data_IF_552409213012
#
_entry.id   IF_552409213012
#
_cell.length_a   1.000
_cell.length_b   1.000
_cell.length_c   1.000
_cell.angle_alpha   90.00
_cell.angle_beta   90.00
_cell.angle_gamma   90.00
#
_symmetry.space_group_name_H-M   'P 1'
#
loop_
_entity.id
_entity.type
_entity.pdbx_description
1 polymer ?
#
# COMPACT_ATOMS: atom_id res chain seq x y z
N UNK A 1 18.42 -12.72 -29.25
CA UNK A 1 18.06 -13.26 -30.49
C UNK A 1 16.53 -13.52 -31.25
N UNK A 2 15.69 -12.78 -31.48
CA UNK A 2 14.45 -12.01 -31.53
C UNK A 2 13.21 -13.49 -31.30
N UNK A 3 12.34 -13.56 -30.94
CA UNK A 3 11.61 -15.12 -30.88
C UNK A 3 11.20 -14.50 -32.58
N UNK A 4 10.88 -13.54 -33.16
CA UNK A 4 10.60 -13.94 -34.55
C UNK A 4 11.54 -14.94 -35.84
N UNK A 5 12.94 -14.94 -35.11
CA UNK A 5 14.05 -15.77 -36.01
C UNK A 5 14.09 -16.83 -35.30
N UNK A 6 13.55 -17.38 -34.12
CA UNK A 6 13.23 -18.73 -34.04
C UNK A 6 11.51 -18.96 -34.83
N UNK A 7 10.62 -18.43 -34.39
CA UNK A 7 9.46 -18.69 -35.62
C UNK A 7 9.93 -18.87 -37.14
N UNK A 8 10.43 -18.07 -37.65
CA UNK A 8 11.31 -17.81 -39.01
C UNK A 8 11.86 -19.03 -39.15
N UNK A 9 12.88 -19.71 -38.25
CA UNK A 9 13.71 -21.16 -38.26
C UNK A 9 12.70 -22.18 -38.00
N UNK A 10 11.60 -22.14 -37.46
CA UNK A 10 10.98 -23.18 -36.91
C UNK A 10 9.75 -23.69 -37.96
N UNK A 11 9.55 -22.59 -39.17
CA UNK A 11 8.03 -23.05 -40.00
C UNK A 11 8.76 -23.02 -41.38
N UNK A 12 9.65 -22.49 -41.60
CA UNK A 12 10.62 -22.59 -43.24
C UNK A 12 9.60 -21.60 -44.20
N UNK A 13 8.85 -20.63 -43.62
CA UNK A 13 7.91 -19.54 -44.52
C UNK A 13 7.97 -17.87 -43.70
N UNK A 14 8.12 -17.43 -44.24
CA UNK A 14 8.08 -15.70 -44.79
C UNK A 14 6.69 -15.29 -44.33
N UNK A 15 7.00 -15.83 -43.15
CA UNK A 15 4.77 -15.69 -42.31
C UNK A 15 4.34 -14.03 -41.94
N UNK A 16 5.04 -13.06 -42.27
CA UNK A 16 4.42 -11.57 -42.27
C UNK A 16 3.92 -11.09 -43.39
N UNK A 17 3.92 -11.83 -44.42
CA UNK A 17 2.85 -11.88 -45.90
C UNK A 17 1.78 -12.65 -46.26
N UNK A 18 1.43 -13.88 -44.96
CA UNK A 18 -0.02 -13.92 -45.12
C UNK A 18 -1.14 -13.26 -44.14
N UNK A 19 -2.14 -12.99 -44.90
CA UNK A 19 -3.46 -12.89 -43.72
C UNK A 19 -3.43 -14.16 -43.19
N UNK A 20 -3.76 -13.97 -41.30
CA UNK A 20 -4.11 -14.87 -40.85
C UNK A 20 -3.07 -16.16 -40.39
N UNK A 21 -1.66 -15.49 -41.00
CA UNK A 21 -0.20 -16.19 -40.57
C UNK A 21 0.09 -16.99 -39.11
N UNK A 22 -1.13 -15.72 -37.65
CA UNK A 22 -1.35 -15.97 -36.46
C UNK A 22 -1.29 -16.93 -36.00
N UNK A 23 -2.42 -17.26 -36.75
CA UNK A 23 -3.84 -18.89 -36.33
C UNK A 23 -3.01 -19.79 -37.34
N UNK A 24 -2.48 -19.58 -38.08
CA UNK A 24 -1.93 -20.76 -39.04
C UNK A 24 -0.78 -21.12 -37.60
N UNK A 25 -0.09 -20.47 -37.47
CA UNK A 25 1.28 -20.47 -36.28
C UNK A 25 0.89 -21.76 -35.31
N UNK A 26 -0.52 -20.71 -34.77
CA UNK A 26 -1.16 -21.13 -33.49
C UNK A 26 -1.51 -23.10 -33.72
N UNK A 27 -2.06 -22.46 -34.48
CA UNK A 27 -2.92 -23.79 -35.24
C UNK A 27 -1.54 -25.32 -35.29
N UNK A 28 -0.69 -25.07 -35.72
CA UNK A 28 0.51 -25.83 -35.55
C UNK A 28 0.80 -26.34 -34.62
N UNK A 29 0.99 -25.49 -33.27
CA UNK A 29 2.31 -25.92 -32.52
C UNK A 29 0.96 -26.99 -31.64
N UNK A 30 1.78 -27.57 -31.04
CA UNK A 30 1.35 -29.21 -29.83
C UNK A 30 0.90 -28.48 -28.46
N UNK A 31 0.42 -28.93 -27.34
CA UNK A 31 0.19 -28.37 -26.24
C UNK A 31 1.32 -27.89 -25.32
N UNK A 32 2.59 -28.62 -25.26
CA UNK A 32 3.59 -28.25 -24.70
C UNK A 32 4.10 -27.10 -25.43
N UNK A 33 4.08 -26.75 -26.74
CA UNK A 33 4.72 -25.49 -27.44
C UNK A 33 3.68 -23.94 -27.14
N UNK A 34 2.28 -24.73 -26.99
CA UNK A 34 1.69 -23.25 -26.16
C UNK A 34 1.49 -23.25 -25.34
N UNK A 35 1.50 -24.14 -24.26
CA UNK A 35 2.47 -23.67 -22.72
C UNK A 35 3.44 -22.34 -22.69
N UNK A 36 4.86 -23.43 -23.32
CA UNK A 36 6.32 -22.66 -23.83
C UNK A 36 5.72 -21.57 -23.91
N UNK A 37 4.81 -21.37 -25.29
CA UNK A 37 4.27 -20.14 -25.84
C UNK A 37 3.68 -18.78 -24.66
N UNK A 38 2.50 -19.05 -24.27
CA UNK A 38 1.58 -18.79 -22.98
C UNK A 38 2.60 -18.13 -21.99
N UNK A 39 3.59 -19.27 -21.29
CA UNK A 39 4.12 -18.92 -20.30
C UNK A 39 5.51 -17.16 -20.48
N UNK A 40 5.83 -17.14 -22.05
CA UNK A 40 7.24 -16.57 -22.29
C UNK A 40 6.83 -15.42 -23.07
N UNK A 41 6.11 -15.49 -23.20
CA UNK A 41 5.85 -14.27 -24.89
C UNK A 41 4.42 -13.46 -24.03
N UNK A 42 4.81 -11.93 -24.18
CA UNK A 42 3.81 -11.15 -23.55
C UNK A 42 3.46 -10.25 -24.61
N UNK A 43 4.41 -10.53 -25.58
CA UNK A 43 4.15 -9.57 -27.16
C UNK A 43 4.73 -10.26 -28.68
N UNK A 44 3.82 -10.26 -29.51
CA UNK A 44 2.06 -9.46 -29.51
C UNK A 44 1.41 -10.11 -28.85
N UNK A 45 0.53 -9.28 -28.71
CA UNK A 45 -0.90 -9.58 -27.93
C UNK A 45 -1.84 -10.69 -28.29
N UNK A 46 -1.78 -11.20 -29.91
CA UNK A 46 -2.87 -10.95 -30.57
C UNK A 46 -1.89 -13.02 -30.62
N UNK A 47 -1.05 -13.20 -30.41
CA UNK A 47 -0.57 -15.13 -30.62
C UNK A 47 -0.88 -15.21 -29.08
N UNK A 48 -0.47 -14.29 -28.19
CA UNK A 48 -0.95 -15.12 -26.51
C UNK A 48 -2.29 -15.10 -26.31
N UNK A 49 -3.51 -14.42 -27.12
CA UNK A 49 -4.73 -14.50 -27.16
C UNK A 49 -5.21 -15.87 -27.78
N UNK A 50 -4.50 -16.29 -29.11
CA UNK A 50 -4.93 -17.37 -30.19
C UNK A 50 -4.34 -18.26 -29.18
N UNK A 51 -3.55 -18.32 -28.80
CA UNK A 51 -2.51 -19.69 -27.92
C UNK A 51 -3.26 -20.12 -26.75
N UNK A 52 -4.02 -18.85 -26.08
CA UNK A 52 -4.58 -19.54 -24.61
C UNK A 52 -5.64 -20.02 -24.83
N UNK A 53 -6.64 -18.98 -25.77
CA UNK A 53 -7.88 -19.32 -26.44
C UNK A 53 -8.12 -20.90 -26.72
N UNK A 54 -6.75 -21.42 -27.87
CA UNK A 54 -6.83 -22.64 -28.41
C UNK A 54 -6.12 -23.53 -26.99
N UNK A 55 -5.75 -23.22 -26.24
CA UNK A 55 -5.16 -24.44 -25.39
C UNK A 55 -5.95 -24.58 -24.44
N UNK A 56 -6.84 -23.37 -23.50
CA UNK A 56 -8.28 -23.49 -22.91
C UNK A 56 -9.00 -24.36 -23.35
N UNK A 57 -9.44 -24.75 -24.85
CA UNK A 57 -10.08 -25.72 -25.37
C UNK A 57 -9.54 -27.54 -25.75
N UNK A 58 -8.58 -27.53 -24.71
CA UNK A 58 -7.61 -28.87 -24.83
C UNK A 58 -8.31 -29.71 -23.13
N UNK A 59 -8.00 -30.48 -22.97
CA UNK A 59 -7.40 -30.97 -21.95
C UNK A 59 -6.18 -30.70 -20.98
N UNK A 60 -6.85 -30.13 -20.06
CA UNK A 60 -5.42 -29.51 -19.10
C UNK A 60 -5.53 -29.86 -17.72
N UNK A 61 -4.49 -30.11 -17.49
CA UNK A 61 -4.04 -30.55 -15.92
C UNK A 61 -4.43 -29.09 -15.16
N UNK A 62 -4.50 -29.13 -13.48
CA UNK A 62 -4.78 -28.31 -13.08
C UNK A 62 -3.83 -27.18 -12.95
N UNK A 63 -2.40 -28.05 -12.86
CA UNK A 63 -1.09 -26.94 -13.16
C UNK A 63 -1.23 -25.98 -14.61
N UNK A 64 -1.44 -26.96 -15.85
CA UNK A 64 -1.72 -26.06 -16.77
C UNK A 64 -2.41 -25.12 -16.94
N UNK A 65 -3.87 -25.46 -16.48
CA UNK A 65 -4.90 -24.10 -16.19
C UNK A 65 -3.66 -23.45 -15.06
N UNK A 66 -3.27 -22.89 -14.16
CA UNK A 66 -2.37 -21.97 -13.60
C UNK A 66 -1.73 -21.07 -14.06
N UNK A 67 -1.32 -21.47 -15.01
CA UNK A 67 -0.39 -21.50 -16.27
C UNK A 67 -1.26 -19.86 -17.00
N UNK A 68 -2.52 -20.58 -17.61
CA UNK A 68 -3.22 -19.74 -17.96
C UNK A 68 -4.06 -18.69 -17.05
N UNK A 69 -4.33 -18.66 -16.10
CA UNK A 69 -4.96 -17.92 -14.66
C UNK A 69 -3.93 -16.50 -14.86
N UNK A 70 -2.67 -17.09 -14.75
CA UNK A 70 -1.31 -16.14 -14.57
C UNK A 70 -1.55 -15.22 -15.51
N UNK A 71 -1.26 -15.81 -17.10
CA UNK A 71 -0.58 -15.31 -18.14
C UNK A 71 -2.07 -14.91 -19.43
N UNK A 72 -3.00 -15.22 -19.14
CA UNK A 72 -3.79 -15.10 -20.27
C UNK A 72 -4.59 -13.88 -20.41
N UNK A 73 -5.46 -13.58 -21.11
CA UNK A 73 -6.53 -11.79 -21.14
C UNK A 73 -7.50 -12.44 -19.96
N UNK A 74 -7.78 -10.75 -19.48
CA UNK A 74 -8.88 -10.90 -18.68
C UNK A 74 -9.85 -11.84 -18.49
N UNK A 75 -10.38 -11.94 -19.83
CA UNK A 75 -11.90 -12.10 -19.77
C UNK A 75 -11.53 -13.72 -19.70
N UNK A 76 -10.55 -14.47 -20.08
CA UNK A 76 -9.96 -15.57 -20.53
C UNK A 76 -9.89 -16.35 -19.12
N UNK A 77 -9.14 -15.66 -18.33
CA UNK A 77 -8.44 -15.56 -17.04
C UNK A 77 -10.01 -15.87 -15.99
N UNK A 78 -11.30 -15.47 -16.01
CA UNK A 78 -12.38 -15.75 -15.31
C UNK A 78 -12.92 -17.12 -15.80
N UNK A 79 -12.72 -17.46 -17.00
CA UNK A 79 -13.27 -18.63 -17.34
C UNK A 79 -12.57 -19.96 -16.99
N UNK A 80 -11.19 -19.67 -16.89
CA UNK A 80 -9.75 -20.67 -16.79
C UNK A 80 -10.06 -20.74 -15.10
N UNK A 81 -10.10 -20.04 -13.97
CA UNK A 81 -10.64 -19.73 -13.10
C UNK A 81 -11.94 -20.51 -12.59
N UNK A 82 -12.59 -20.07 -13.12
CA UNK A 82 -13.93 -20.94 -12.84
C UNK A 82 -14.21 -23.29 -12.96
N UNK A 83 -13.17 -22.81 -14.64
CA UNK A 83 -12.91 -24.31 -14.62
C UNK A 83 -12.13 -25.21 -13.50
N UNK A 84 -10.91 -23.97 -13.31
CA UNK A 84 -10.03 -24.84 -11.95
C UNK A 84 -10.83 -24.63 -10.57
N UNK A 85 -11.88 -23.82 -10.72
CA UNK A 85 -12.72 -24.19 -9.07
C UNK A 85 -13.55 -25.27 -9.22
N UNK A 86 -13.85 -25.56 -9.82
CA UNK A 86 -14.49 -27.29 -10.53
C UNK A 86 -13.72 -28.52 -10.01
N UNK A 87 -12.30 -28.25 -9.93
CA UNK A 87 -11.63 -29.44 -10.26
C UNK A 87 -10.68 -29.50 -8.31
N UNK A 88 -11.51 -29.03 -7.71
CA UNK A 88 -10.83 -29.13 -6.46
C UNK A 88 -10.18 -28.25 -6.37
N UNK A 89 -9.09 -27.13 -6.04
CA UNK A 89 -7.80 -26.73 -6.29
C UNK A 89 -7.50 -26.90 -4.57
N UNK A 90 -6.04 -27.19 -4.81
CA UNK A 90 -5.14 -27.11 -3.25
C UNK A 90 -5.34 -24.90 -2.94
N UNK A 91 -4.79 -25.00 -2.07
CA UNK A 91 -4.80 -23.56 -1.33
C UNK A 91 -3.87 -22.79 -1.93
N UNK A 92 -2.73 -23.12 -2.87
CA UNK A 92 -1.37 -22.82 -3.58
C UNK A 92 -2.46 -22.29 -4.85
N UNK A 93 -2.97 -23.56 -4.91
CA UNK A 93 -4.02 -22.88 -6.72
C UNK A 93 -5.08 -21.34 -6.65
N UNK A 94 -5.83 -21.86 -5.00
CA UNK A 94 -6.78 -20.88 -4.97
C UNK A 94 -6.14 -19.46 -4.71
N UNK A 95 -4.51 -19.16 -3.91
CA UNK A 95 -3.73 -18.13 -4.23
C UNK A 95 -3.66 -17.53 -5.96
N UNK A 96 -3.55 -18.52 -6.31
CA UNK A 96 -3.26 -18.00 -8.38
C UNK A 96 -4.32 -17.31 -8.22
N UNK A 97 -5.72 -18.24 -8.14
CA UNK A 97 -6.84 -17.55 -8.57
C UNK A 97 -7.10 -16.41 -8.22
N UNK A 98 -6.72 -16.30 -6.81
CA UNK A 98 -7.51 -14.95 -5.93
C UNK A 98 -6.59 -13.43 -6.48
N UNK A 99 -5.22 -13.76 -6.78
CA UNK A 99 -4.24 -13.08 -7.15
C UNK A 99 -4.11 -12.48 -8.55
N UNK A 100 -5.08 -13.42 -9.62
CA UNK A 100 -5.25 -13.13 -10.75
C UNK A 100 -6.78 -12.28 -10.70
N UNK A 101 -7.72 -12.71 -10.34
CA UNK A 101 -9.51 -12.46 -10.47
C UNK A 101 -9.69 -11.85 -8.98
N UNK A 102 -8.90 -11.21 -8.64
CA UNK A 102 -8.96 -9.98 -7.35
C UNK A 102 -9.65 -9.17 -7.81
N UNK A 103 -11.43 -8.73 -6.90
CA UNK A 103 -12.35 -8.21 -7.97
C UNK A 103 -13.02 -8.57 -8.46
N UNK A 104 -13.42 -9.64 -8.73
CA UNK A 104 -14.05 -10.40 -9.51
C UNK A 104 -15.58 -11.37 -8.34
N UNK A 105 -16.43 -12.13 -9.17
CA UNK A 105 -17.23 -12.75 -8.61
C UNK A 105 -16.43 -14.14 -8.18
N UNK A 106 -15.24 -14.46 -9.16
CA UNK A 106 -14.52 -15.54 -9.28
C UNK A 106 -13.80 -15.33 -8.31
N UNK A 107 -13.18 -14.67 -7.97
CA UNK A 107 -12.44 -14.48 -7.27
C UNK A 107 -13.37 -14.45 -5.21
N UNK A 108 -14.36 -14.47 -5.86
CA UNK A 108 -14.87 -14.19 -4.63
C UNK A 108 -15.85 -15.80 -4.05
N UNK A 109 -15.61 -16.39 -5.19
CA UNK A 109 -15.88 -17.89 -5.28
C UNK A 109 -14.63 -18.94 -4.11
N UNK A 110 -13.47 -17.96 -5.37
CA UNK A 110 -11.97 -18.83 -4.45
C UNK A 110 -11.77 -18.26 -3.11
N UNK A 111 -12.34 -17.21 -2.71
CA UNK A 111 -12.33 -16.99 -1.35
C UNK A 111 -13.65 -18.31 -0.18
N UNK A 112 -14.46 -18.21 -0.64
CA UNK A 112 -15.21 -18.96 -0.26
C UNK A 112 -14.90 -20.49 -0.25
N UNK A 113 -14.31 -20.71 -0.77
CA UNK A 113 -13.07 -22.29 -1.03
C UNK A 113 -11.94 -22.69 -0.28
N UNK A 114 -11.37 -21.07 0.05
CA UNK A 114 -9.96 -21.00 0.66
C UNK A 114 -10.73 -21.29 1.84
N UNK A 115 -11.81 -20.39 2.63
CA UNK A 115 -12.47 -20.60 3.99
C UNK A 115 -12.98 -22.38 4.63
N UNK A 116 -13.36 -23.40 3.50
CA UNK A 116 -13.56 -24.17 3.86
C UNK A 116 -12.14 -25.38 4.04
N UNK A 117 -10.80 -24.94 3.38
CA UNK A 117 -9.72 -25.46 3.51
C UNK A 117 -9.56 -25.05 5.00
N UNK A 118 -8.37 -26.27 5.66
CA UNK A 118 -8.05 -26.27 6.86
C UNK A 118 -6.40 -25.47 6.81
N UNK A 119 -6.20 -25.71 5.66
CA UNK A 119 -4.44 -24.91 5.34
C UNK A 119 -4.16 -23.34 5.06
N UNK A 120 -5.64 -22.43 5.44
CA UNK A 120 -5.36 -21.29 4.76
C UNK A 120 -4.40 -20.56 4.88
N UNK A 121 -3.95 -19.96 3.99
CA UNK A 121 -3.44 -18.59 4.42
C UNK A 121 -4.10 -17.32 4.08
N UNK A 122 -3.63 -17.13 5.54
CA UNK A 122 -4.61 -16.07 6.34
C UNK A 122 -4.27 -14.77 5.91
N UNK A 123 -2.92 -14.35 5.57
CA UNK A 123 -2.29 -12.61 4.91
C UNK A 123 -3.30 -12.87 3.41
N UNK A 124 -2.95 -13.74 2.88
CA UNK A 124 -3.90 -14.12 1.31
C UNK A 124 -5.31 -13.63 1.92
N UNK A 125 -6.40 -14.72 2.48
CA UNK A 125 -7.75 -14.24 2.78
C UNK A 125 -8.12 -12.57 3.50
N UNK A 126 -7.09 -12.43 4.12
CA UNK A 126 -7.28 -10.68 4.09
C UNK A 126 -7.16 -10.05 3.27
N UNK A 127 -5.90 -10.24 2.33
CA UNK A 127 -5.85 -8.88 1.31
C UNK A 127 -6.73 -9.36 0.27
N UNK A 128 -7.47 -10.89 0.02
CA UNK A 128 -8.33 -10.64 -1.27
C UNK A 128 -9.84 -10.48 -0.66
N UNK A 129 -10.08 -10.36 0.93
CA UNK A 129 -11.18 -9.69 1.47
C UNK A 129 -11.50 -7.94 0.88
N UNK A 130 -10.38 -7.46 1.06
CA UNK A 130 -9.87 -6.14 0.90
C UNK A 130 -11.00 -5.82 -0.65
N UNK A 131 -10.65 -7.14 -1.40
CA UNK A 131 -10.74 -6.76 -3.08
C UNK A 131 -12.14 -7.31 -3.11
N UNK A 132 -12.88 -8.25 -2.52
CA UNK A 132 -14.22 -8.60 -2.25
C UNK A 132 -15.03 -8.00 -2.86
N UNK A 133 -16.24 -8.26 -3.96
CA UNK A 133 -17.17 -7.66 -4.43
C UNK A 133 -18.23 -7.39 -3.63
N UNK A 134 -18.70 -8.28 -2.48
CA UNK A 134 -19.66 -9.12 -2.04
C UNK A 134 -18.75 -8.91 -0.32
N UNK A 135 -19.78 -7.24 0.79
CA UNK A 135 -19.42 -7.25 1.97
C UNK A 135 -19.53 -9.19 2.84
N UNK A 136 -20.73 -9.55 2.36
CA UNK A 136 -20.75 -10.53 3.27
C UNK A 136 -19.61 -11.67 3.09
N UNK A 137 -18.96 -11.90 2.06
CA UNK A 137 -17.69 -12.53 1.57
C UNK A 137 -16.81 -12.19 3.01
N UNK A 138 -16.34 -10.90 2.83
CA UNK A 138 -15.60 -9.88 3.85
C UNK A 138 -15.73 -10.38 5.28
N UNK A 139 -16.99 -10.47 5.59
CA UNK A 139 -17.34 -10.48 6.99
C UNK A 139 -17.66 -12.42 7.43
N UNK A 140 -17.67 -13.21 6.25
CA UNK A 140 -17.19 -14.72 6.25
C UNK A 140 -15.83 -14.34 6.50
N UNK A 141 -14.74 -13.82 6.02
CA UNK A 141 -13.26 -13.79 6.41
C UNK A 141 -13.22 -13.03 7.96
N UNK A 142 -13.88 -12.39 8.02
CA UNK A 142 -13.18 -11.91 9.46
C UNK A 142 -14.27 -12.72 10.86
N UNK A 143 -14.96 -13.26 10.49
CA UNK A 143 -15.41 -14.03 11.27
C UNK A 143 -14.63 -15.21 11.59
N UNK A 144 -13.98 -15.89 10.52
CA UNK A 144 -12.84 -16.81 10.29
C UNK A 144 -11.73 -16.14 11.28
N UNK A 145 -11.14 -15.58 10.70
CA UNK A 145 -9.96 -14.95 11.80
C UNK A 145 -10.10 -14.36 13.18
N UNK A 146 -11.68 -14.29 14.07
CA UNK A 146 -11.57 -13.94 14.49
C UNK A 146 -11.16 -14.92 15.63
N UNK A 147 -11.50 -16.50 15.06
CA UNK A 147 -11.39 -17.54 15.75
C UNK A 147 -10.15 -18.18 15.39
N UNK A 148 -9.58 -17.33 14.70
CA UNK A 148 -8.20 -18.26 14.23
C UNK A 148 -6.83 -17.66 15.12
N UNK A 149 -5.67 -18.48 15.09
CA UNK A 149 -4.35 -17.97 15.94
C UNK A 149 -3.99 -17.49 14.92
N UNK A 150 -3.92 -15.72 15.54
CA UNK A 150 -3.50 -15.04 14.32
C UNK A 150 -2.09 -14.49 14.86
N UNK A 151 -0.95 -14.57 13.65
CA UNK A 151 0.22 -14.31 14.05
C UNK A 151 0.23 -12.42 14.05
N UNK A 152 1.47 -12.00 14.82
CA UNK A 152 1.76 -10.33 14.76
C UNK A 152 1.80 -9.61 13.35
N UNK A 153 2.01 -10.14 12.02
CA UNK A 153 1.76 -9.73 11.17
C UNK A 153 0.44 -10.22 10.27
N UNK A 154 -0.23 -10.90 10.80
CA UNK A 154 -1.83 -11.07 10.40
C UNK A 154 -2.26 -9.54 10.86
N UNK A 155 -2.13 -9.36 12.22
CA UNK A 155 -2.77 -7.96 13.09
C UNK A 155 -1.90 -7.00 12.10
N UNK A 156 -0.94 -7.03 11.62
CA UNK A 156 -0.66 -5.48 10.55
C UNK A 156 -1.58 -5.20 9.46
N UNK A 157 -1.64 -6.71 8.74
CA UNK A 157 -2.33 -6.68 7.77
C UNK A 157 -3.95 -6.47 8.01
N UNK A 158 -4.43 -6.94 9.24
CA UNK A 158 -5.70 -6.11 9.19
C UNK A 158 -5.88 -4.65 9.50
N UNK A 159 -4.94 -4.00 10.54
CA UNK A 159 -5.12 -3.15 10.77
C UNK A 159 -4.71 -2.05 9.77
N UNK A 160 -4.45 -2.54 8.10
CA UNK A 160 -3.47 -1.69 7.35
C UNK A 160 -5.03 -1.62 6.64
N UNK A 161 -5.84 -2.90 6.58
CA UNK A 161 -6.72 -3.55 5.83
C UNK A 161 -7.97 -2.35 5.90
N UNK A 162 -8.17 -1.84 7.14
CA UNK A 162 -9.65 -1.60 7.43
C UNK A 162 -9.89 0.23 6.54
N UNK A 163 -8.87 0.16 5.88
CA UNK A 163 -8.45 1.83 5.44
C UNK A 163 -9.36 1.80 4.19
N UNK A 164 -8.99 0.18 3.58
CA UNK A 164 -9.94 0.41 2.06
C UNK A 164 -11.25 -0.39 2.10
N UNK A 165 -11.82 -0.89 3.40
CA UNK A 165 -12.93 -1.45 3.55
C UNK A 165 -13.70 -0.99 4.76
N UNK A 166 -13.91 0.13 5.82
CA UNK A 166 -14.02 0.44 6.91
C UNK A 166 -15.57 0.26 7.32
N UNK A 167 -16.38 -0.31 5.97
CA UNK A 167 -18.03 -0.96 7.03
C UNK A 167 -17.83 -2.18 7.22
N UNK A 168 -16.77 -2.73 6.60
CA UNK A 168 -16.46 -4.56 7.58
C UNK A 168 -15.63 -4.72 8.51
N UNK A 169 -14.34 -4.06 8.40
CA UNK A 169 -13.62 -4.16 9.40
C UNK A 169 -14.05 -3.45 10.58
N UNK A 170 -14.30 -1.50 10.94
CA UNK A 170 -14.19 -0.73 11.64
C UNK A 170 -15.27 -1.82 12.60
N UNK A 171 -16.68 -2.44 12.40
CA UNK A 171 -17.03 -3.28 13.72
C UNK A 171 -15.81 -4.15 14.82
N UNK A 172 -15.09 -4.14 13.97
CA UNK A 172 -14.21 -5.51 14.50
C UNK A 172 -12.85 -5.12 15.11
N UNK A 173 -12.67 -4.02 14.74
CA UNK A 173 -11.35 -3.34 15.18
C UNK A 173 -10.48 -3.18 16.44
N UNK A 174 -12.02 -3.14 17.19
CA UNK A 174 -11.41 -3.21 18.84
C UNK A 174 -11.36 -4.46 19.21
N UNK A 175 -12.23 -5.85 18.86
CA UNK A 175 -11.92 -7.22 18.99
C UNK A 175 -10.47 -7.58 18.74
N UNK A 176 -9.96 -7.25 17.91
CA UNK A 176 -8.80 -7.26 17.06
C UNK A 176 -7.58 -6.97 17.88
N UNK A 177 -7.42 -5.63 18.31
CA UNK A 177 -7.19 -4.75 19.17
C UNK A 177 -6.66 -5.43 20.49
N UNK A 178 -8.12 -5.78 21.13
CA UNK A 178 -8.04 -6.56 22.36
C UNK A 178 -7.07 -7.81 22.44
N UNK A 179 -7.38 -8.35 20.92
CA UNK A 179 -6.60 -9.91 20.92
C UNK A 179 -5.37 -9.73 20.98
N UNK A 180 -4.81 -8.32 19.87
CA UNK A 180 -3.29 -8.16 19.49
C UNK A 180 -2.44 -7.94 21.00
N UNK A 181 -3.13 -7.54 21.98
CA UNK A 181 -2.73 -7.03 23.23
C UNK A 181 -2.22 -8.15 24.12
N UNK A 182 -2.95 -9.02 23.66
CA UNK A 182 -2.99 -10.39 24.58
C UNK A 182 -1.28 -11.38 23.94
N UNK A 183 -0.96 -10.94 22.83
CA UNK A 183 0.14 -11.24 22.24
C UNK A 183 1.67 -10.63 23.11
N UNK A 184 2.54 -11.23 22.80
CA UNK A 184 3.89 -10.63 23.00
C UNK A 184 4.18 -9.52 21.67
N UNK A 185 4.37 -8.67 21.88
CA UNK A 185 4.58 -7.79 20.90
C UNK A 185 6.10 -6.90 21.25
N UNK A 186 6.69 -6.51 19.98
CA UNK A 186 8.26 -5.78 20.17
C UNK A 186 7.33 -4.12 19.99
N UNK A 187 8.14 -3.22 20.34
CA UNK A 187 8.45 -1.73 19.87
C UNK A 187 8.23 -1.96 18.61
N UNK A 188 8.68 -2.75 16.96
CA UNK A 188 9.03 -2.74 15.75
C UNK A 188 7.42 -2.60 15.61
N UNK A 189 6.78 -3.54 15.85
CA UNK A 189 5.09 -4.57 16.14
C UNK A 189 4.33 -3.20 16.30
N UNK A 190 4.10 -2.36 17.40
CA UNK A 190 3.63 -1.81 17.15
C UNK A 190 4.00 -0.48 16.96
N UNK A 191 5.43 0.09 16.14
CA UNK A 191 5.66 1.37 15.63
C UNK A 191 4.78 0.85 14.39
N UNK A 192 5.13 -0.36 13.54
CA UNK A 192 4.49 -0.70 11.85
C UNK A 192 3.16 -0.62 12.04
N UNK A 193 2.11 -1.06 13.07
CA UNK A 193 1.16 -0.66 13.61
C UNK A 193 0.72 0.61 13.09
N UNK A 194 1.09 1.64 14.00
CA UNK A 194 1.09 3.04 13.94
C UNK A 194 1.16 3.84 12.80
N UNK A 195 2.07 3.22 11.72
CA UNK A 195 2.12 3.38 10.63
C UNK A 195 1.21 3.32 9.52
N UNK A 196 0.46 2.45 9.77
CA UNK A 196 -0.62 1.81 8.99
C UNK A 196 -1.84 2.10 9.35
N UNK A 197 -1.97 1.70 10.69
CA UNK A 197 -3.30 1.62 11.10
C UNK A 197 -3.69 3.43 11.03
N UNK A 198 -4.92 3.41 10.38
CA UNK A 198 -5.43 4.92 10.18
C UNK A 198 -6.84 5.26 11.86
N UNK A 199 -7.12 4.16 12.30
CA UNK A 199 -8.00 4.24 13.63
C UNK A 199 -7.98 4.81 14.84
N UNK A 200 -8.20 5.87 14.94
CA UNK A 200 -7.52 6.67 16.05
C UNK A 200 -7.52 6.22 17.34
N UNK A 201 -8.26 5.96 17.66
CA UNK A 201 -8.59 5.08 19.14
C UNK A 201 -7.04 4.34 19.14
N UNK A 202 -7.01 3.21 18.56
CA UNK A 202 -6.01 2.29 18.07
C UNK A 202 -4.47 3.31 18.05
N UNK A 203 -4.31 4.17 17.66
CA UNK A 203 -3.27 4.99 17.59
C UNK A 203 -3.23 5.33 18.70
N UNK A 204 -3.73 5.84 19.14
CA UNK A 204 -4.01 6.78 20.55
C UNK A 204 -3.46 5.65 21.87
N UNK A 205 -4.01 4.32 21.69
CA UNK A 205 -3.16 3.39 22.38
C UNK A 205 -2.46 2.59 22.04
N UNK A 206 -1.83 3.23 21.27
CA UNK A 206 -0.37 2.53 20.71
C UNK A 206 0.45 3.71 21.02
N UNK A 207 0.42 4.65 20.74
CA UNK A 207 1.30 6.02 21.36
C UNK A 207 1.82 5.96 23.15
N UNK A 208 0.59 5.16 23.52
CA UNK A 208 0.59 5.00 24.87
C UNK A 208 1.16 3.97 25.88
N UNK A 209 1.29 2.57 24.69
CA UNK A 209 2.29 1.25 24.92
C UNK A 209 3.59 1.23 24.20
N UNK A 210 3.90 2.86 23.23
CA UNK A 210 5.14 2.86 23.01
C UNK A 210 6.01 3.57 24.06
N UNK A 211 5.89 4.50 24.60
CA UNK A 211 6.42 5.57 25.15
C UNK A 211 6.98 4.59 26.44
N UNK A 212 6.89 4.16 27.27
CA UNK A 212 7.35 2.91 28.14
C UNK A 212 8.20 2.18 27.45
N UNK A 213 8.59 1.95 26.21
CA UNK A 213 9.68 1.04 25.81
C UNK A 213 10.54 1.53 25.27
N UNK A 214 10.52 3.00 25.87
CA UNK A 214 11.80 3.88 25.12
C UNK A 214 11.99 3.94 23.72
N UNK A 215 11.40 4.50 22.95
CA UNK A 215 11.04 4.06 21.36
C UNK A 215 12.17 4.60 20.84
N UNK A 216 12.84 4.25 19.56
CA UNK A 216 13.66 4.91 18.51
C UNK A 216 13.34 6.37 18.31
N UNK A 217 13.76 7.44 18.04
CA UNK A 217 13.49 8.92 18.02
C UNK A 217 12.38 9.00 16.84
N UNK A 218 12.91 8.04 15.81
CA UNK A 218 11.86 8.11 14.26
C UNK A 218 10.39 7.66 14.97
N UNK A 219 9.90 6.58 15.96
CA UNK A 219 8.99 6.34 16.46
C UNK A 219 8.38 7.17 17.13
N UNK A 220 8.94 8.16 17.96
CA UNK A 220 8.47 9.29 18.83
C UNK A 220 7.41 10.09 17.70
N UNK A 221 8.39 10.19 16.90
CA UNK A 221 8.01 11.32 15.80
C UNK A 221 6.90 10.64 15.19
N UNK A 222 6.55 9.62 14.95
CA UNK A 222 5.36 8.62 14.20
C UNK A 222 4.00 9.04 15.65
N UNK A 223 4.28 9.10 17.05
CA UNK A 223 3.69 9.69 17.44
C UNK A 223 3.25 10.67 17.95
N UNK A 224 4.24 11.85 17.65
CA UNK A 224 3.89 13.19 17.47
C UNK A 224 3.02 13.53 16.62
N UNK A 225 3.24 13.15 15.51
CA UNK A 225 2.51 12.67 14.00
C UNK A 225 0.88 12.54 13.79
N UNK A 226 0.90 11.35 14.73
CA UNK A 226 -0.65 10.98 14.33
C UNK A 226 -1.38 10.88 15.80
N UNK A 227 -0.85 10.79 16.73
CA UNK A 227 -1.71 10.91 18.23
C UNK A 227 -2.72 12.08 18.32
N UNK A 228 -3.72 11.65 18.81
CA UNK A 228 -4.72 12.56 19.44
C UNK A 228 -4.31 12.77 21.10
N UNK A 229 -4.01 12.42 21.46
CA UNK A 229 -3.70 11.93 22.84
C UNK A 229 -2.56 13.05 23.12
N UNK A 230 -3.44 14.36 23.70
CA UNK A 230 -1.77 15.13 24.24
C UNK A 230 -0.74 15.03 24.96
N UNK A 231 -0.76 14.22 25.78
CA UNK A 231 0.07 13.69 27.02
C UNK A 231 1.36 12.91 26.25
N UNK A 232 0.53 12.22 25.07
CA UNK A 232 1.94 10.93 24.46
C UNK A 232 2.32 12.37 23.50
N UNK A 233 1.79 13.36 22.76
CA UNK A 233 2.87 14.04 21.76
C UNK A 233 3.61 15.11 22.98
N UNK A 234 3.02 15.82 24.14
CA UNK A 234 4.44 16.41 24.70
C UNK A 234 5.29 15.54 25.05
N UNK A 235 4.82 14.01 25.82
CA UNK A 235 5.92 13.10 26.17
C UNK A 235 7.21 13.07 25.25
N UNK A 236 6.46 12.55 24.07
CA UNK A 236 7.51 12.26 22.43
C UNK A 236 8.10 13.47 22.43
N UNK A 237 7.52 14.86 22.27
CA UNK A 237 8.15 15.76 21.40
C UNK A 237 9.37 16.38 22.67
N UNK A 238 9.32 16.13 23.93
CA UNK A 238 9.67 16.21 24.91
C UNK A 238 11.15 15.43 24.54
N UNK A 239 11.06 13.77 24.91
CA UNK A 239 12.50 12.91 24.88
C UNK A 239 12.51 13.11 22.97
N UNK A 240 12.36 13.43 22.43
CA UNK A 240 12.64 13.90 21.18
C UNK A 240 14.12 15.07 20.83
N UNK A 241 13.38 16.28 21.76
CA UNK A 241 14.10 17.18 21.68
C UNK A 241 15.59 16.86 22.76
N UNK A 242 15.62 15.77 23.64
CA UNK A 242 16.43 15.80 24.84
C UNK A 242 17.38 14.37 24.15
N UNK A 243 16.97 14.00 23.03
CA UNK A 243 17.69 13.24 22.03
C UNK A 243 18.77 13.35 21.26
N UNK A 244 18.76 14.93 20.86
CA UNK A 244 19.28 15.65 20.48
C UNK A 244 19.54 14.76 18.63
N UNK A 245 18.37 14.76 17.94
CA UNK A 245 18.37 14.15 17.00
C UNK A 245 19.02 14.75 15.46
N UNK A 246 19.41 14.46 14.91
CA UNK A 246 19.51 14.79 13.61
C UNK A 246 18.75 14.33 12.75
N UNK A 247 17.88 13.53 13.11
CA UNK A 247 16.04 13.43 12.41
C UNK A 247 15.51 14.38 11.61
N UNK A 248 15.23 15.04 10.87
CA UNK A 248 13.95 16.19 10.11
C UNK A 248 12.89 15.81 10.57
N UNK A 249 12.31 14.84 10.42
CA UNK A 249 10.97 14.29 10.37
C UNK A 249 10.32 14.34 11.58
N UNK A 250 11.31 13.61 12.83
CA UNK A 250 10.52 13.82 14.19
C UNK A 250 10.59 15.47 14.74
N UNK A 251 11.24 16.40 13.94
CA UNK A 251 11.76 17.29 14.26
C UNK A 251 10.25 18.32 13.54
N UNK A 252 10.29 17.90 12.30
CA UNK A 252 8.75 18.95 12.04
C UNK A 252 7.73 18.22 12.71
N UNK A 253 7.09 17.45 12.68
CA UNK A 253 5.68 16.68 13.71
C UNK A 253 6.02 17.38 14.81
N UNK A 254 7.01 17.74 15.61
CA UNK A 254 6.54 18.49 16.64
C UNK A 254 6.59 20.20 16.16
N UNK A 255 7.14 20.90 15.19
CA UNK A 255 6.30 21.90 14.61
C UNK A 255 5.10 21.95 14.48
N UNK A 256 4.61 21.13 13.83
CA UNK A 256 3.57 21.00 13.38
C UNK A 256 2.82 20.75 14.17
N UNK A 257 2.45 19.48 15.06
CA UNK A 257 1.87 18.94 15.78
C UNK A 257 1.31 19.20 17.48
N UNK A 258 2.63 19.33 17.83
CA UNK A 258 2.91 19.94 19.64
C UNK A 258 2.27 21.14 20.19
N UNK A 259 1.44 20.67 20.62
CA UNK A 259 0.75 22.22 21.40
C UNK A 259 1.68 23.06 22.16
N UNK A 260 2.38 22.26 22.55
CA UNK A 260 3.74 22.94 23.81
C UNK A 260 4.33 23.92 22.16
N UNK A 261 4.43 25.73 22.48
CA UNK A 261 5.49 26.54 21.88
C UNK A 261 6.50 26.45 22.08
N UNK A 262 6.90 26.09 23.27
CA UNK A 262 8.59 26.47 23.68
C UNK A 262 9.04 24.87 22.67
N UNK A 263 8.47 23.89 22.68
CA UNK A 263 9.11 22.57 21.74
C UNK A 263 8.84 23.09 20.40
N UNK A 264 8.05 23.64 20.06
CA UNK A 264 7.57 24.13 18.45
C UNK A 264 8.64 25.09 18.24
N UNK A 265 9.24 25.99 19.06
CA UNK A 265 10.25 27.13 18.78
C UNK A 265 11.86 26.45 18.86
N UNK A 266 11.82 25.64 20.17
CA UNK A 266 13.23 24.84 19.70
C UNK A 266 13.32 23.50 18.44
N UNK A 267 12.67 23.26 18.44
CA UNK A 267 12.48 22.43 17.22
C UNK A 267 12.79 23.37 15.81
N UNK A 268 12.06 24.21 15.57
CA UNK A 268 12.16 25.04 14.59
C UNK A 268 13.80 25.63 14.57
N UNK A 269 14.56 26.11 15.83
CA UNK A 269 15.73 26.63 15.72
C UNK A 269 17.01 25.54 15.65
N UNK A 270 16.70 24.27 15.81
CA UNK A 270 17.33 23.31 15.25
C UNK A 270 16.98 23.11 13.69
N UNK A 271 16.26 23.35 13.44
CA UNK A 271 15.44 23.01 11.64
C UNK A 271 16.23 23.88 11.18
N UNK A 272 16.26 25.16 11.28
CA UNK A 272 16.95 26.36 10.74
C UNK A 272 18.27 26.49 10.97
N UNK A 273 19.29 25.49 11.46
CA UNK A 273 20.57 25.73 12.38
C UNK A 273 21.14 24.60 10.58
N UNK A 274 20.46 24.34 9.97
CA UNK A 274 20.56 23.49 8.67
C UNK A 274 20.13 23.87 7.56
N UNK A 275 20.83 23.44 6.00
CA UNK A 275 20.08 23.63 4.98
C UNK A 275 18.56 22.37 4.91
N UNK A 276 17.26 22.75 5.02
CA UNK A 276 16.15 21.92 4.53
C UNK A 276 15.81 22.07 2.89
N UNK A 277 15.09 21.44 2.88
CA UNK A 277 13.94 21.61 1.47
C UNK A 277 12.67 22.66 1.93
N UNK A 278 12.28 22.72 0.37
CA UNK A 278 11.45 24.01 1.10
C UNK A 278 10.07 23.75 1.83
N UNK A 279 9.25 22.10 1.82
CA UNK A 279 8.62 21.62 2.52
C UNK A 279 8.74 22.00 3.94
N UNK A 280 10.06 21.91 4.40
CA UNK A 280 10.33 22.21 6.22
C UNK A 280 10.05 23.60 6.07
N UNK A 281 10.92 24.43 5.34
CA UNK A 281 10.55 25.89 6.06
C UNK A 281 9.00 26.25 5.17
N UNK A 282 8.45 25.90 4.51
CA UNK A 282 6.54 25.95 4.85
C UNK A 282 6.25 25.69 5.90
N UNK A 283 6.44 24.18 6.61
CA UNK A 283 5.63 24.06 7.63
C UNK A 283 6.42 24.70 9.02
N UNK A 284 7.53 25.39 9.13
CA UNK A 284 8.02 26.21 10.01
C UNK A 284 7.39 27.57 9.81
N UNK A 285 7.12 27.94 8.32
CA UNK A 285 6.20 29.14 8.19
C UNK A 285 4.64 29.08 8.31
N UNK A 286 4.22 28.18 8.32
CA UNK A 286 2.52 28.22 8.89
C UNK A 286 3.03 27.95 10.55
N UNK A 287 3.79 26.73 10.90
CA UNK A 287 2.83 26.38 12.54
C UNK A 287 3.63 27.18 13.42
N UNK A 288 4.92 27.10 13.33
CA UNK A 288 5.87 28.20 14.12
C UNK A 288 5.58 29.45 15.16
N UNK A 289 4.82 29.48 16.44
CA UNK A 289 4.30 30.43 17.18
C UNK A 289 5.26 31.53 16.91
N UNK A 290 6.76 31.62 16.80
CA UNK A 290 7.89 32.61 16.97
C UNK A 290 7.51 33.39 15.65
N UNK A 291 7.59 34.42 15.43
CA UNK A 291 7.10 35.48 14.12
C UNK A 291 8.24 35.67 13.41
N UNK A 292 9.60 35.87 14.65
CA UNK A 292 10.99 36.11 13.78
C UNK A 292 11.47 34.54 13.14
N UNK A 293 11.56 33.09 13.61
CA UNK A 293 11.58 32.26 13.17
C UNK A 293 10.47 31.78 12.13
N UNK A 294 9.53 32.63 11.72
CA UNK A 294 8.47 32.03 11.05
C UNK A 294 9.00 33.14 9.39
N UNK A 295 9.72 34.31 9.90
CA UNK A 295 9.89 35.23 8.74
C UNK A 295 10.98 35.17 8.24
N UNK A 296 12.17 34.28 8.99
CA UNK A 296 13.62 33.60 8.53
C UNK A 296 13.07 32.19 7.69
N UNK A 297 12.24 31.69 8.05
CA UNK A 297 11.90 30.25 7.10
C UNK A 297 11.64 30.89 5.95
N UNK A 298 10.46 32.11 6.15
CA UNK A 298 9.99 32.46 4.58
C UNK A 298 11.15 33.05 4.16
N UNK A 299 11.81 33.85 4.41
CA UNK A 299 13.08 34.31 3.50
C UNK A 299 14.34 33.18 2.96
N UNK A 300 13.86 32.31 3.68
CA UNK A 300 14.77 30.80 2.69
C UNK A 300 13.90 30.05 1.78
N UNK A 301 12.86 30.12 2.35
CA UNK A 301 11.80 29.68 1.24
C UNK A 301 12.16 30.44 -0.19
N UNK A 302 11.82 31.61 -0.21
CA UNK A 302 11.57 32.51 -1.04
C UNK A 302 12.82 32.26 -1.57
N UNK A 303 13.95 31.86 -1.49
CA UNK A 303 15.56 32.26 -1.99
C UNK A 303 15.57 30.36 -2.65
N UNK A 304 14.71 30.02 -2.63
CA UNK A 304 15.09 28.37 -2.97
C UNK A 304 14.42 29.02 -4.57
N UNK A 305 15.46 28.36 -5.79
CA UNK A 305 15.69 28.76 -7.26
C UNK A 305 14.15 28.33 -8.09
N UNK A 306 13.29 27.37 -7.28
CA UNK A 306 11.70 26.97 -8.02
C UNK A 306 11.25 26.82 -7.00
N UNK A 307 10.19 28.03 -6.12
CA UNK A 307 9.55 27.46 -5.04
C UNK A 307 8.37 26.91 -5.98
N UNK A 308 7.87 25.55 -5.02
CA UNK A 308 6.62 24.64 -5.14
C UNK A 308 5.85 25.33 -4.85
N UNK A 309 5.24 25.49 -6.01
CA UNK A 309 3.39 26.77 -5.67
C UNK A 309 2.29 25.58 -4.99
N UNK A 310 2.27 24.71 -4.77
CA UNK A 310 1.73 23.94 -3.36
C UNK A 310 2.63 24.78 -2.41
N UNK A 311 3.29 24.67 -1.75
CA UNK A 311 3.96 25.07 -0.72
C UNK A 311 3.32 26.67 -0.60
N UNK A 312 3.55 27.15 -1.48
CA UNK A 312 3.18 28.64 -1.40
C UNK A 312 1.35 28.71 -1.36
N UNK A 313 0.33 27.82 -1.87
CA UNK A 313 -0.78 27.83 -1.52
C UNK A 313 -1.40 27.53 -0.32
N UNK A 314 -0.42 26.47 0.26
CA UNK A 314 -0.38 25.77 1.59
C UNK A 314 0.09 26.91 3.04
N UNK A 315 0.78 27.90 2.67
CA UNK A 315 1.29 28.91 3.52
C UNK A 315 -0.16 29.89 3.37
N UNK A 316 -0.89 30.34 2.29
CA UNK A 316 -1.74 31.28 2.07
C UNK A 316 -3.21 30.17 2.66
N UNK A 317 -3.43 28.93 2.61
CA UNK A 317 -4.41 28.41 3.82
C UNK A 317 -4.35 28.80 5.00
N UNK A 318 -2.98 28.32 5.60
CA UNK A 318 -3.02 27.39 7.03
C UNK A 318 -1.46 28.53 7.52
N UNK A 319 -1.16 29.48 7.04
CA UNK A 319 -0.27 30.20 7.68
C UNK A 319 -0.75 31.24 9.13
N UNK A 320 -0.35 31.33 10.15
CA UNK A 320 -0.83 31.86 11.36
C UNK A 320 -0.16 33.25 11.15
N UNK A 321 0.93 33.75 10.56
CA UNK A 321 0.76 35.16 9.65
C UNK A 321 0.17 36.28 8.48
N UNK A 322 -0.77 36.36 8.93
CA UNK A 322 -1.43 37.26 7.78
C UNK A 322 -0.88 37.99 6.58
N UNK A 323 0.35 38.95 7.09
CA UNK A 323 1.45 39.05 6.41
C UNK A 323 2.31 38.45 5.27
N UNK A 324 2.29 36.90 5.86
CA UNK A 324 3.03 36.05 4.76
C UNK A 324 2.03 35.37 4.08
N UNK A 325 0.80 34.81 4.24
CA UNK A 325 -0.29 34.69 3.72
C UNK A 325 -0.69 35.28 2.43
N UNK A 326 -0.17 36.89 2.40
CA UNK A 326 -0.77 37.47 1.37
C UNK A 326 0.91 37.78 0.36
N UNK A 327 2.10 37.33 0.96
CA UNK A 327 3.00 37.61 0.29
C UNK A 327 2.86 36.38 -0.33
N UNK A 328 2.73 35.14 0.22
CA UNK A 328 2.43 33.59 -0.28
C UNK A 328 1.37 33.79 -1.92
N UNK A 329 0.52 33.93 -1.41
CA UNK A 329 -0.81 34.31 -2.61
C UNK A 329 -0.13 35.65 -3.75
N UNK A 330 0.41 36.75 -3.52
CA UNK A 330 0.90 37.02 -4.83
C UNK A 330 2.44 36.76 -5.47
N UNK A 331 3.13 35.80 -4.92
CA UNK A 331 3.94 34.82 -5.59
C UNK A 331 3.09 33.63 -6.00
N UNK A 332 2.48 33.61 -5.73
CA UNK A 332 1.61 32.27 -6.29
C UNK A 332 1.15 32.77 -7.88
N UNK A 333 0.43 33.77 -8.23
CA UNK A 333 -0.02 34.85 -8.74
C UNK A 333 1.30 35.33 -10.10
N UNK A 334 2.45 34.98 -9.61
CA UNK A 334 3.41 35.55 -10.19
C UNK A 334 4.43 34.67 -11.17
N UNK A 335 4.19 33.67 -10.66
CA UNK A 335 4.78 32.23 -11.43
C UNK A 335 3.93 31.10 -11.91
#
# INVERSE_FOLDING_TARGET
MSVFKKIKEFLGISLKEAPNWEEIFINSLSKEQLLILVKNIRYPENLEILASQKLFKMDLTSQELIILVRSASKDLRIEVARKLLKMNPSTDELEDILLSSTRTVVGDEAIEKMLEKSDNKISILITASLFSHHTHIAEKVVQKLLKSDLSINDYSHIFKSYTYDEKVYLPFLDTFWEMFKKMPFSEGDLAHILVFCKYQKIRDEIGSLLLPLNPHVANLGYIVANSHVESNILEASKRILEQNTKDTLPLIAIVSKASNHDYKIEATKRLLKRKQDSSVYRDISCHCPDKELRLKAWNKLIQITRIYEPDLEYIHQHGLDEELKKQALELKNLN
#
